data_IF_982584424437
#
_entry.id   IF_982584424437
#
_cell.length_a   1.000
_cell.length_b   1.000
_cell.length_c   1.000
_cell.angle_alpha   90.00
_cell.angle_beta   90.00
_cell.angle_gamma   90.00
#
_symmetry.space_group_name_H-M   'P 1'
#
loop_
_entity.id
_entity.type
_entity.pdbx_description
1 polymer ?
#
# COMPACT_ATOMS: atom_id res chain seq x y z
N UNK A 1 47.11 27.24 -21.27
CA UNK A 1 45.59 28.10 -20.43
C UNK A 1 45.09 26.68 -20.15
N UNK A 2 45.08 25.79 -19.13
CA UNK A 2 43.88 24.81 -18.19
C UNK A 2 42.71 25.48 -18.27
N UNK A 3 41.28 24.98 -18.88
CA UNK A 3 40.10 25.31 -18.40
C UNK A 3 39.73 24.09 -17.53
N UNK A 4 39.59 24.80 -16.51
CA UNK A 4 38.98 24.02 -15.10
C UNK A 4 37.50 23.77 -15.33
N UNK A 5 37.06 22.66 -16.02
CA UNK A 5 35.68 22.73 -16.32
C UNK A 5 34.98 22.15 -14.95
N UNK A 6 34.02 22.95 -15.04
CA UNK A 6 33.35 22.89 -13.42
C UNK A 6 31.99 21.48 -13.46
N UNK A 7 32.76 20.36 -13.21
CA UNK A 7 31.86 19.33 -13.15
C UNK A 7 30.13 19.61 -13.14
N UNK A 8 29.91 20.37 -11.86
CA UNK A 8 28.44 20.68 -12.34
C UNK A 8 27.14 21.23 -12.96
N UNK A 9 28.21 21.58 -14.18
CA UNK A 9 27.39 22.20 -15.79
C UNK A 9 28.53 21.72 -17.00
N UNK A 10 28.22 20.84 -17.31
CA UNK A 10 28.73 19.72 -18.57
C UNK A 10 27.80 20.81 -20.04
N UNK A 11 28.27 21.42 -20.66
CA UNK A 11 27.17 21.92 -21.33
C UNK A 11 27.19 21.00 -22.64
N UNK A 12 25.78 20.65 -23.37
CA UNK A 12 25.41 19.70 -24.22
C UNK A 12 26.24 20.14 -25.72
N UNK A 13 26.71 19.33 -26.22
CA UNK A 13 27.34 19.65 -27.71
C UNK A 13 26.49 19.84 -28.45
N UNK A 14 26.26 20.55 -30.01
CA UNK A 14 25.34 20.71 -30.80
C UNK A 14 24.69 19.51 -31.46
N UNK A 15 25.37 18.59 -31.39
CA UNK A 15 25.10 16.89 -31.77
C UNK A 15 24.25 16.70 -30.94
N UNK A 16 24.48 16.47 -29.60
CA UNK A 16 23.35 16.52 -28.74
C UNK A 16 22.32 17.07 -28.59
N UNK A 17 22.38 18.24 -28.96
CA UNK A 17 20.96 19.49 -29.21
C UNK A 17 20.41 18.78 -30.29
N UNK A 18 21.13 18.37 -31.95
CA UNK A 18 20.48 17.59 -32.94
C UNK A 18 19.61 17.04 -32.47
N UNK A 19 20.19 16.27 -31.78
CA UNK A 19 19.46 14.57 -31.29
C UNK A 19 18.37 14.87 -30.47
N UNK A 20 18.17 15.80 -29.86
CA UNK A 20 16.77 15.99 -28.59
C UNK A 20 16.20 16.51 -29.48
N UNK A 21 15.90 17.28 -30.57
CA UNK A 21 15.10 18.09 -31.62
C UNK A 21 14.67 17.04 -32.15
N UNK A 22 15.34 15.98 -32.79
CA UNK A 22 14.92 14.88 -33.38
C UNK A 22 14.17 13.80 -33.08
N UNK A 23 14.58 13.91 -31.48
CA UNK A 23 13.54 12.87 -30.71
C UNK A 23 12.17 13.19 -30.31
N UNK A 24 11.01 14.53 -30.75
CA UNK A 24 10.02 14.75 -30.69
C UNK A 24 9.51 14.03 -32.52
N UNK A 25 10.37 14.28 -33.29
CA UNK A 25 9.93 13.69 -34.87
C UNK A 25 9.89 12.23 -34.66
N UNK A 26 10.37 11.56 -34.05
CA UNK A 26 10.67 10.04 -33.38
C UNK A 26 9.60 9.59 -33.00
N UNK A 27 9.00 10.30 -31.87
CA UNK A 27 7.50 10.02 -30.95
C UNK A 27 6.34 10.53 -31.93
N UNK A 28 6.36 11.41 -32.63
CA UNK A 28 5.51 11.23 -33.89
C UNK A 28 5.18 10.86 -34.38
N UNK A 29 6.40 9.82 -35.17
CA UNK A 29 6.17 9.17 -35.99
C UNK A 29 5.33 7.59 -35.41
N UNK A 30 6.41 7.71 -34.04
CA UNK A 30 5.35 6.42 -33.61
C UNK A 30 3.71 6.24 -33.03
N UNK A 31 3.55 7.60 -33.16
CA UNK A 31 2.19 8.33 -32.46
C UNK A 31 2.56 7.76 -31.12
N UNK A 32 3.28 8.34 -30.57
CA UNK A 32 3.01 8.04 -29.18
C UNK A 32 2.87 9.53 -28.28
N UNK A 33 1.83 9.66 -27.58
CA UNK A 33 1.64 10.63 -26.88
C UNK A 33 2.91 11.59 -25.51
N UNK A 34 3.48 10.60 -25.45
CA UNK A 34 4.94 10.84 -24.74
C UNK A 34 6.39 10.44 -25.56
N UNK A 35 7.21 11.08 -24.95
CA UNK A 35 8.62 11.05 -25.99
C UNK A 35 9.62 10.20 -24.41
N UNK A 36 9.11 9.01 -24.53
CA UNK A 36 9.78 7.74 -24.09
C UNK A 36 11.70 7.58 -24.48
N UNK A 37 12.32 7.11 -24.01
CA UNK A 37 13.33 6.97 -23.78
C UNK A 37 13.79 5.75 -25.35
N UNK A 38 12.89 5.25 -25.92
CA UNK A 38 13.28 4.37 -26.69
C UNK A 38 13.08 5.24 -27.97
N UNK A 39 12.30 6.44 -28.41
CA UNK A 39 12.30 7.61 -29.31
C UNK A 39 14.03 8.41 -29.22
N UNK A 40 14.52 8.72 -27.95
CA UNK A 40 15.77 9.28 -27.87
C UNK A 40 16.66 8.17 -28.68
N UNK A 41 16.79 6.74 -28.28
CA UNK A 41 17.89 6.19 -28.73
C UNK A 41 17.83 6.09 -30.11
N UNK A 42 16.33 5.93 -30.60
CA UNK A 42 16.17 5.82 -32.22
C UNK A 42 17.01 7.32 -32.84
N UNK A 43 16.62 8.43 -32.06
CA UNK A 43 17.40 9.41 -32.55
C UNK A 43 18.56 9.94 -32.51
N UNK A 44 19.28 8.96 -31.61
CA UNK A 44 20.58 8.71 -31.84
C UNK A 44 21.26 8.08 -33.06
N UNK A 45 20.73 6.65 -32.94
CA UNK A 45 21.19 5.52 -34.07
C UNK A 45 20.48 6.41 -35.16
N UNK A 46 20.04 7.38 -35.63
CA UNK A 46 19.34 8.21 -36.58
C UNK A 46 20.51 8.31 -37.72
N UNK A 47 21.70 8.69 -36.63
CA UNK A 47 22.76 9.65 -37.67
C UNK A 47 24.23 8.83 -36.91
N UNK A 48 24.37 8.21 -38.32
CA UNK A 48 25.51 6.99 -38.38
C UNK A 48 27.15 7.57 -38.04
N UNK A 49 27.40 9.15 -38.19
CA UNK A 49 28.43 10.08 -37.78
C UNK A 49 28.30 10.44 -36.42
N UNK A 50 27.65 9.81 -35.49
CA UNK A 50 27.24 10.37 -34.13
C UNK A 50 28.50 9.00 -33.79
N UNK A 51 29.01 9.17 -32.64
CA UNK A 51 30.52 8.25 -32.09
C UNK A 51 29.24 7.79 -31.21
N UNK A 52 28.00 7.91 -30.74
CA UNK A 52 27.42 6.63 -29.84
C UNK A 52 26.91 5.31 -30.93
N UNK A 53 26.04 5.87 -32.10
CA UNK A 53 25.91 5.41 -33.24
C UNK A 53 27.10 4.19 -33.62
N UNK A 54 28.43 4.61 -33.73
CA UNK A 54 29.16 3.70 -33.95
C UNK A 54 29.82 2.65 -33.10
N UNK A 55 29.63 3.35 -31.71
CA UNK A 55 29.48 1.87 -30.67
C UNK A 55 28.59 1.39 -30.73
N UNK A 56 27.61 1.52 -30.55
CA UNK A 56 26.36 0.63 -30.39
C UNK A 56 26.62 -0.34 -32.11
N UNK A 57 26.79 0.02 -33.26
CA UNK A 57 27.25 -0.93 -34.47
C UNK A 57 28.15 -2.05 -34.45
N UNK A 58 29.28 -1.49 -33.61
CA UNK A 58 30.06 -2.79 -32.91
C UNK A 58 29.67 -3.57 -31.88
N UNK A 59 28.87 -3.52 -31.53
CA UNK A 59 27.72 -4.49 -30.84
C UNK A 59 26.51 -5.03 -31.59
N UNK A 60 25.96 -4.78 -32.94
CA UNK A 60 25.52 -5.19 -33.96
C UNK A 60 24.24 -4.42 -33.68
N UNK A 61 23.86 -3.47 -32.94
CA UNK A 61 22.85 -2.18 -32.88
C UNK A 61 22.85 -1.42 -33.86
N UNK A 62 21.72 -1.47 -35.02
CA UNK A 62 21.57 -0.68 -35.50
C UNK A 62 20.30 0.02 -35.49
N UNK A 63 19.62 1.27 -36.44
CA UNK A 63 18.79 1.80 -36.06
C UNK A 63 17.48 1.23 -36.80
N UNK A 64 17.72 0.22 -37.77
CA UNK A 64 16.40 -0.76 -38.03
C UNK A 64 16.28 -1.97 -37.18
N UNK A 65 17.05 -2.52 -36.45
CA UNK A 65 16.80 -3.65 -35.64
C UNK A 65 16.47 -2.98 -34.40
N UNK A 66 16.91 -2.08 -33.90
CA UNK A 66 16.20 -1.41 -32.46
C UNK A 66 14.80 -1.08 -32.70
N UNK A 67 14.41 -0.32 -34.15
CA UNK A 67 13.23 0.10 -34.46
C UNK A 67 12.11 -1.18 -34.74
N UNK A 68 12.92 -2.00 -35.10
CA UNK A 68 11.39 -3.52 -35.45
C UNK A 68 11.38 -3.92 -33.80
N UNK A 69 12.58 -4.12 -33.04
CA UNK A 69 12.11 -4.54 -31.65
C UNK A 69 10.98 -3.54 -30.67
N UNK A 70 11.07 -2.66 -31.05
CA UNK A 70 10.38 -1.23 -30.77
C UNK A 70 9.23 -1.64 -30.72
N UNK A 71 8.76 -1.67 -32.14
CA UNK A 71 7.45 -1.97 -32.76
C UNK A 71 6.83 -3.08 -32.54
N UNK A 72 7.20 -4.60 -31.86
CA UNK A 72 6.85 -5.47 -31.23
C UNK A 72 6.56 -5.47 -30.05
N UNK A 73 7.55 -4.83 -29.16
CA UNK A 73 7.28 -4.60 -27.64
C UNK A 73 6.25 -3.21 -27.54
N UNK A 74 5.63 -3.05 -28.17
CA UNK A 74 4.37 -1.90 -28.26
C UNK A 74 3.99 -1.27 -26.35
N UNK A 75 3.67 -2.64 -26.25
CA UNK A 75 2.80 -2.80 -25.05
C UNK A 75 4.06 -3.10 -23.98
N UNK A 76 5.01 -2.86 -23.82
CA UNK A 76 6.60 -3.56 -22.80
C UNK A 76 6.93 -1.95 -22.34
N UNK A 77 7.17 -1.07 -23.36
CA UNK A 77 7.85 0.50 -23.28
C UNK A 77 6.89 1.08 -22.61
N UNK A 78 6.21 1.05 -21.49
CA UNK A 78 5.64 1.69 -21.13
C UNK A 78 6.79 2.65 -19.51
N UNK A 79 6.88 3.84 -19.82
CA UNK A 79 8.25 4.12 -18.94
C UNK A 79 8.26 3.72 -17.76
N UNK A 80 9.34 2.89 -17.98
CA UNK A 80 10.05 2.59 -16.45
C UNK A 80 10.87 3.49 -15.78
N UNK A 81 10.69 4.77 -15.70
CA UNK A 81 11.62 6.18 -16.13
C UNK A 81 11.64 6.52 -14.81
N UNK A 82 11.52 5.82 -13.63
CA UNK A 82 11.94 6.56 -12.45
C UNK A 82 12.81 5.55 -11.28
N UNK A 83 13.95 5.42 -11.06
CA UNK A 83 14.67 5.12 -9.91
C UNK A 83 14.97 3.95 -9.18
N UNK A 84 16.21 3.43 -10.50
CA UNK A 84 17.37 2.86 -9.57
C UNK A 84 18.70 3.77 -9.86
N UNK A 85 19.55 3.71 -9.02
CA UNK A 85 19.91 3.13 -7.73
C UNK A 85 20.65 4.17 -6.69
N UNK A 86 21.73 3.92 -5.95
CA UNK A 86 21.91 2.37 -4.86
C UNK A 86 22.60 2.79 -3.53
N UNK A 87 23.04 1.73 -2.79
CA UNK A 87 23.51 2.00 -1.76
C UNK A 87 25.35 2.64 -2.07
N UNK A 88 25.78 3.07 -0.91
CA UNK A 88 26.94 2.62 0.23
C UNK A 88 27.86 3.80 -0.15
N UNK A 89 28.24 3.75 1.33
CA UNK A 89 29.36 5.36 1.33
C UNK A 89 29.08 6.09 2.88
N UNK A 90 30.08 5.76 3.73
CA UNK A 90 30.08 6.83 4.87
C UNK A 90 30.34 8.11 4.51
N UNK A 91 30.16 9.01 4.84
CA UNK A 91 30.34 9.80 5.79
C UNK A 91 29.36 10.83 6.73
N UNK A 92 30.16 11.93 7.75
CA UNK A 92 29.45 12.89 8.61
C UNK A 92 29.63 14.00 8.12
N UNK A 93 28.15 15.00 8.53
CA UNK A 93 28.30 16.17 8.26
C UNK A 93 26.76 17.05 8.39
N UNK A 94 26.67 17.43 9.91
CA UNK A 94 25.37 18.04 9.84
C UNK A 94 25.23 19.82 9.29
N UNK A 95 24.48 20.11 8.27
CA UNK A 95 23.73 21.36 8.88
C UNK A 95 21.94 21.31 8.25
N UNK A 96 21.86 22.61 9.06
CA UNK A 96 20.22 22.99 9.25
C UNK A 96 19.43 23.83 7.60
N UNK A 97 18.23 23.84 8.01
CA UNK A 97 17.96 25.05 7.05
C UNK A 97 16.97 25.03 5.94
N UNK A 98 15.51 24.53 5.83
CA UNK A 98 14.71 25.34 5.26
C UNK A 98 14.43 25.35 3.98
N UNK A 99 14.10 25.33 3.19
CA UNK A 99 12.41 25.87 2.46
C UNK A 99 11.54 24.83 1.63
N UNK A 100 10.82 25.10 1.78
CA UNK A 100 9.44 23.86 1.06
C UNK A 100 8.98 24.48 -0.18
N UNK A 101 9.20 23.16 -1.34
CA UNK A 101 8.35 22.76 -2.11
C UNK A 101 7.31 21.44 -1.88
N UNK A 102 6.15 21.09 -2.47
CA UNK A 102 5.61 19.60 -1.87
C UNK A 102 6.12 18.55 -3.72
N UNK A 103 7.12 18.07 -3.24
CA UNK A 103 7.01 17.02 -4.77
C UNK A 103 6.06 15.85 -4.19
N UNK A 104 5.46 15.83 -5.40
CA UNK A 104 4.93 14.87 -5.58
C UNK A 104 4.76 12.92 -5.33
N UNK A 105 4.03 12.27 -4.71
CA UNK A 105 4.21 11.23 -3.80
C UNK A 105 3.92 10.10 -5.46
N UNK A 106 4.44 9.54 -6.13
CA UNK A 106 4.41 8.65 -7.04
C UNK A 106 6.01 7.90 -7.69
N UNK A 107 5.74 6.78 -7.22
CA UNK A 107 7.22 6.06 -7.27
C UNK A 107 8.26 5.78 -6.61
N UNK A 108 8.35 5.35 -5.24
CA UNK A 108 8.89 4.75 -4.19
C UNK A 108 8.57 3.36 -5.05
N UNK A 109 9.83 2.87 -5.38
CA UNK A 109 9.96 1.34 -5.61
C UNK A 109 9.38 0.79 -4.15
N UNK A 110 8.39 0.13 -4.05
CA UNK A 110 7.50 -0.29 -2.45
C UNK A 110 9.18 -1.46 -1.81
N UNK A 111 8.85 -1.02 -0.76
CA UNK A 111 10.01 -2.29 0.38
C UNK A 111 9.01 -3.45 0.20
N UNK A 112 7.89 -3.34 0.15
CA UNK A 112 6.74 -4.63 -0.03
C UNK A 112 6.31 -5.22 -1.07
N UNK A 113 6.72 -5.60 -2.84
CA UNK A 113 6.25 -5.46 -3.75
C UNK A 113 5.55 -6.84 -3.62
N UNK A 114 5.47 -7.77 -2.99
CA UNK A 114 4.74 -8.68 -2.43
C UNK A 114 3.35 -8.84 -1.74
N UNK A 115 3.79 -8.11 -0.39
CA UNK A 115 2.03 -7.84 -0.17
C UNK A 115 1.84 -6.47 -0.88
N UNK A 116 2.14 -5.78 -1.39
CA UNK A 116 1.16 -4.96 -2.42
C UNK A 116 0.39 -5.23 -3.64
N UNK A 117 0.49 -6.51 -3.80
CA UNK A 117 0.02 -7.30 -4.89
C UNK A 117 -0.72 -8.18 -4.39
N UNK A 118 -0.77 -8.57 -2.78
CA UNK A 118 -2.06 -9.52 -2.19
C UNK A 118 -2.94 -8.60 -1.42
N UNK A 119 -2.24 -7.29 -1.13
CA UNK A 119 -2.74 -6.81 0.07
C UNK A 119 -3.57 -5.49 -0.64
N UNK A 120 -3.91 -4.42 0.52
CA UNK A 120 -4.66 -3.52 0.39
C UNK A 120 -4.23 -2.59 1.23
N UNK A 121 -3.43 -1.17 0.83
CA UNK A 121 -2.70 0.23 1.53
C UNK A 121 -4.05 0.97 1.65
N UNK A 122 -4.50 0.73 3.22
CA UNK A 122 -5.11 1.96 3.47
C UNK A 122 -4.62 3.25 4.05
N UNK A 123 -3.47 3.59 3.82
CA UNK A 123 -2.55 4.11 3.84
C UNK A 123 -2.83 5.02 2.93
N UNK A 124 -2.69 4.47 1.27
CA UNK A 124 -2.59 5.16 0.22
C UNK A 124 -3.81 5.44 -0.04
N UNK A 125 -4.99 4.46 0.12
CA UNK A 125 -6.42 4.60 0.29
C UNK A 125 -7.00 6.29 1.06
N UNK A 126 -6.31 6.35 2.10
CA UNK A 126 -6.54 7.65 3.07
C UNK A 126 -6.01 8.87 2.20
N UNK A 127 -4.73 8.59 1.18
CA UNK A 127 -4.24 9.45 0.92
C UNK A 127 -4.70 10.53 -0.65
N UNK A 128 -5.32 8.83 -1.23
CA UNK A 128 -5.54 9.28 -2.25
C UNK A 128 -7.21 9.60 -2.51
N UNK A 129 -8.12 9.66 -0.81
CA UNK A 129 -9.03 10.30 -0.14
C UNK A 129 -10.53 9.41 -0.81
N UNK A 130 -10.29 7.96 -0.50
CA UNK A 130 -10.92 6.72 -1.26
C UNK A 130 -11.58 6.21 -0.03
N UNK A 131 -10.95 6.60 1.19
CA UNK A 131 -12.02 5.99 2.16
C UNK A 131 -13.13 6.65 2.90
N UNK A 132 -14.26 5.93 3.93
CA UNK A 132 -15.36 6.59 3.61
C UNK A 132 -14.89 7.52 4.98
N UNK A 133 -15.39 8.37 5.53
CA UNK A 133 -15.87 9.30 6.57
C UNK A 133 -16.24 8.54 7.83
N UNK A 134 -15.26 8.20 9.13
CA UNK A 134 -15.54 7.31 9.82
C UNK A 134 -16.50 8.47 11.15
N UNK A 135 -16.74 8.17 12.16
CA UNK A 135 -17.92 8.64 12.91
C UNK A 135 -17.79 8.27 14.15
N UNK A 136 -17.49 8.82 15.53
CA UNK A 136 -17.91 8.28 16.68
C UNK A 136 -16.84 7.07 16.84
N UNK A 137 -15.72 6.93 16.39
CA UNK A 137 -14.80 6.05 17.05
C UNK A 137 -13.60 6.39 17.12
N UNK A 138 -13.73 7.71 18.05
CA UNK A 138 -12.29 8.72 18.11
C UNK A 138 -11.97 8.22 18.90
N UNK A 139 -12.05 7.78 20.19
CA UNK A 139 -11.71 6.95 21.33
C UNK A 139 -11.20 5.88 21.19
N UNK A 140 -11.27 4.46 20.17
CA UNK A 140 -11.36 3.53 20.07
C UNK A 140 -9.81 3.80 18.96
N UNK A 141 -9.81 4.38 17.76
CA UNK A 141 -8.64 5.07 17.18
C UNK A 141 -7.29 5.13 17.69
N UNK A 142 -7.94 6.13 19.00
CA UNK A 142 -7.05 7.21 19.60
C UNK A 142 -6.05 5.21 20.32
N UNK A 143 -7.05 4.72 21.27
CA UNK A 143 -6.35 4.19 21.78
C UNK A 143 -5.63 2.46 20.82
N UNK A 144 -5.85 2.30 20.09
CA UNK A 144 -5.50 1.72 18.74
C UNK A 144 -4.14 2.13 18.59
N UNK A 145 -3.88 3.45 18.53
CA UNK A 145 -2.90 4.19 18.08
C UNK A 145 -1.71 4.40 19.45
N UNK A 146 -2.12 4.19 20.74
CA UNK A 146 -1.72 4.16 21.58
C UNK A 146 -0.96 2.84 22.15
N UNK A 147 -1.80 1.94 21.70
CA UNK A 147 -1.61 0.59 21.90
C UNK A 147 -0.21 0.10 21.21
N UNK A 148 -0.28 0.39 19.64
CA UNK A 148 1.17 0.31 18.67
C UNK A 148 2.13 1.15 19.38
N UNK A 149 2.07 2.40 19.89
CA UNK A 149 3.00 3.09 20.22
C UNK A 149 4.05 2.38 21.54
N UNK A 150 3.53 1.46 21.89
CA UNK A 150 4.31 0.85 22.77
C UNK A 150 5.80 -0.32 22.34
N UNK A 151 6.28 -0.52 23.84
CA UNK A 151 7.32 -1.49 23.12
C UNK A 151 7.09 -2.75 24.02
N UNK A 152 5.83 -3.06 24.32
CA UNK A 152 5.21 -4.40 24.73
C UNK A 152 4.19 -4.20 24.82
N UNK A 153 3.46 -5.59 24.51
CA UNK A 153 1.96 -5.34 24.26
C UNK A 153 1.63 -4.16 23.11
N UNK A 154 2.19 -4.23 21.96
CA UNK A 154 1.82 -3.32 21.06
C UNK A 154 0.55 -4.01 19.73
N UNK A 155 0.28 -5.28 19.91
CA UNK A 155 -0.83 -5.27 18.93
C UNK A 155 -1.99 -5.23 19.62
N UNK A 156 -3.03 -4.28 19.04
CA UNK A 156 -4.21 -4.21 19.57
C UNK A 156 -5.03 -5.44 19.06
N UNK A 157 -5.99 -6.11 19.83
CA UNK A 157 -7.34 -7.20 19.38
C UNK A 157 -8.13 -6.53 19.13
N UNK A 158 -8.67 -5.80 18.03
CA UNK A 158 -10.34 -5.79 18.32
C UNK A 158 -11.30 -6.45 18.39
N UNK A 159 -12.23 -6.40 19.81
CA UNK A 159 -13.17 -7.35 20.02
C UNK A 159 -14.47 -6.73 20.38
N UNK A 160 -15.27 -7.50 19.35
CA UNK A 160 -17.24 -7.06 19.54
C UNK A 160 -17.81 -7.87 18.20
N UNK A 161 -18.94 -7.50 18.09
CA UNK A 161 -19.84 -8.73 17.31
C UNK A 161 -19.16 -8.14 16.04
N UNK A 162 -19.94 -9.00 14.67
CA UNK A 162 -19.79 -9.13 13.12
C UNK A 162 -20.07 -7.65 12.59
N UNK A 163 -20.02 -6.67 12.21
CA UNK A 163 -20.88 -5.58 11.75
C UNK A 163 -20.50 -4.34 12.45
N UNK A 164 -20.38 -4.48 13.41
CA UNK A 164 -19.89 -3.19 14.00
C UNK A 164 -18.54 -2.20 13.65
N UNK A 165 -18.02 -2.21 12.96
CA UNK A 165 -17.28 -1.32 12.05
C UNK A 165 -15.51 -1.82 12.56
N UNK A 166 -15.39 -2.78 12.99
CA UNK A 166 -13.97 -3.06 12.96
C UNK A 166 -12.80 -2.70 12.16
N UNK A 167 -13.00 -2.53 10.62
CA UNK A 167 -12.25 -2.65 9.80
C UNK A 167 -12.09 -0.89 9.48
N UNK A 168 -13.09 -0.11 9.97
CA UNK A 168 -13.40 1.14 9.92
C UNK A 168 -12.46 1.70 11.17
N UNK A 169 -11.94 1.06 11.98
CA UNK A 169 -11.29 1.54 12.93
C UNK A 169 -9.68 1.68 12.15
N UNK A 170 -9.21 0.47 11.54
CA UNK A 170 -8.37 0.39 10.87
C UNK A 170 -7.97 1.13 9.85
N UNK A 171 -9.33 1.85 9.32
CA UNK A 171 -9.35 2.46 7.97
C UNK A 171 -9.26 4.39 8.41
N UNK A 172 -9.79 4.67 9.99
CA UNK A 172 -9.49 5.89 10.92
C UNK A 172 -7.97 5.91 11.27
N UNK A 173 -7.57 4.89 11.61
CA UNK A 173 -5.54 4.59 11.90
C UNK A 173 -5.03 4.86 10.77
N UNK A 174 -5.11 4.66 9.58
CA UNK A 174 -4.48 5.34 8.52
C UNK A 174 -4.94 6.46 8.12
N UNK A 175 -6.11 7.05 8.27
CA UNK A 175 -6.11 8.47 7.78
C UNK A 175 -5.62 9.56 8.60
N UNK A 176 -5.51 9.17 10.30
CA UNK A 176 -5.09 9.43 11.35
C UNK A 176 -3.51 9.95 11.36
N UNK A 177 -2.81 8.22 10.63
CA UNK A 177 -1.40 8.70 10.33
C UNK A 177 -0.71 9.40 9.38
N UNK A 178 -1.57 9.25 8.07
CA UNK A 178 -1.89 10.43 7.27
C UNK A 178 -1.94 12.00 6.98
N UNK A 179 -2.74 12.32 7.99
CA UNK A 179 -2.93 13.41 8.68
C UNK A 179 -2.26 13.86 10.07
N UNK A 180 -0.81 12.71 10.49
CA UNK A 180 -0.22 13.32 11.77
C UNK A 180 -0.22 13.11 12.60
N UNK A 181 -2.03 12.84 13.09
CA UNK A 181 -2.70 12.93 14.17
C UNK A 181 -2.62 11.42 14.99
N UNK A 182 -1.58 11.54 15.39
CA UNK A 182 -0.73 10.11 16.11
C UNK A 182 0.64 10.67 16.42
N UNK A 183 1.09 9.35 17.28
CA UNK A 183 2.44 9.12 18.01
C UNK A 183 4.16 9.56 16.59
N UNK A 184 4.75 10.27 17.08
CA UNK A 184 5.68 10.21 15.93
C UNK A 184 6.55 9.16 15.74
N UNK A 185 5.92 7.34 16.60
CA UNK A 185 6.72 6.48 16.47
C UNK A 185 5.37 5.70 15.13
N UNK A 186 4.39 6.64 14.96
CA UNK A 186 3.82 5.92 13.95
C UNK A 186 3.62 6.68 12.68
N UNK A 187 5.02 7.83 12.51
CA UNK A 187 4.91 8.66 11.61
C UNK A 187 5.23 8.01 10.61
N UNK A 188 4.80 8.08 8.92
CA UNK A 188 5.52 7.43 7.82
C UNK A 188 4.67 5.68 7.69
N UNK A 189 4.25 5.03 8.77
CA UNK A 189 4.13 3.72 9.13
C UNK A 189 2.70 3.71 8.08
N UNK A 190 3.14 2.36 7.04
CA UNK A 190 1.81 1.97 6.37
C UNK A 190 0.91 1.28 6.81
N UNK A 191 -0.51 1.19 7.18
CA UNK A 191 -1.29 0.32 7.48
C UNK A 191 -1.95 -0.27 6.16
N UNK A 192 -2.26 -1.83 5.89
CA UNK A 192 -2.16 -2.93 5.27
C UNK A 192 -3.03 -4.29 5.27
N UNK A 193 -3.98 -4.22 4.46
CA UNK A 193 -4.77 -5.26 5.32
C UNK A 193 -4.56 -6.39 4.01
N UNK A 194 -4.49 -7.82 4.57
CA UNK A 194 -4.13 -8.87 3.62
C UNK A 194 -5.22 -9.51 3.12
N UNK A 195 -5.67 -10.08 1.59
CA UNK A 195 -6.61 -10.70 1.05
C UNK A 195 -6.34 -12.01 1.12
N UNK A 196 -6.35 -12.81 1.80
CA UNK A 196 -6.37 -14.06 1.64
C UNK A 196 -7.26 -14.81 0.69
N UNK A 197 -8.28 -14.38 0.06
CA UNK A 197 -8.86 -14.78 -1.04
C UNK A 197 -8.12 -14.76 -2.03
N UNK A 198 -7.33 -13.51 -2.24
CA UNK A 198 -6.58 -12.90 -3.71
C UNK A 198 -4.83 -13.87 -3.55
N UNK A 199 -4.40 -14.22 -2.45
CA UNK A 199 -3.70 -15.53 -2.04
C UNK A 199 -3.82 -16.83 -2.70
N UNK A 200 -5.12 -17.40 -2.25
CA UNK A 200 -5.45 -18.41 -2.83
C UNK A 200 -5.81 -18.57 -4.77
N UNK A 201 -6.50 -17.45 -4.93
CA UNK A 201 -6.74 -16.93 -6.17
C UNK A 201 -5.30 -17.53 -7.37
N UNK A 202 -5.74 -18.26 -8.46
CA UNK A 202 -4.91 -18.72 -8.99
C UNK A 202 -3.66 -20.00 -8.60
N UNK A 203 -3.76 -20.02 -7.23
CA UNK A 203 -2.95 -21.93 -6.78
C UNK A 203 -3.95 -22.73 -6.93
N UNK A 204 -3.28 -23.77 -7.53
CA UNK A 204 -4.05 -25.61 -7.76
C UNK A 204 -2.97 -26.21 -6.33
N UNK A 205 -1.99 -26.35 -6.42
CA UNK A 205 -1.39 -26.69 -5.10
C UNK A 205 -1.17 -25.98 -4.19
N UNK A 206 -1.74 -26.68 -2.69
CA UNK A 206 -1.18 -25.98 -1.15
C UNK A 206 0.08 -25.59 -1.16
N UNK A 207 1.41 -25.95 -1.85
CA UNK A 207 2.99 -25.52 -1.60
C UNK A 207 2.46 -24.32 -2.48
N UNK A 208 2.01 -23.73 -3.32
CA UNK A 208 2.30 -22.70 -3.85
C UNK A 208 1.53 -21.51 -3.05
N UNK A 209 0.56 -21.55 -2.25
CA UNK A 209 0.27 -20.93 -1.17
C UNK A 209 0.82 -20.62 -0.34
N UNK A 210 1.84 -21.73 0.55
CA UNK A 210 2.54 -21.66 1.06
C UNK A 210 4.06 -21.08 0.26
N UNK A 211 4.11 -21.16 -0.57
CA UNK A 211 5.56 -19.76 -0.93
C UNK A 211 5.13 -18.55 -1.20
N UNK A 212 4.11 -18.27 -1.55
CA UNK A 212 3.09 -16.82 -1.52
C UNK A 212 3.18 -16.07 -0.35
N UNK A 213 2.79 -17.12 0.70
CA UNK A 213 2.81 -16.99 2.28
C UNK A 213 4.04 -16.35 2.81
N UNK A 214 5.47 -17.25 2.51
CA UNK A 214 6.40 -17.08 3.03
C UNK A 214 7.14 -16.23 2.55
N UNK A 215 6.86 -15.70 1.08
CA UNK A 215 6.94 -14.28 0.74
C UNK A 215 6.85 -13.24 1.33
N UNK A 216 5.34 -13.26 1.36
CA UNK A 216 4.61 -12.05 2.13
C UNK A 216 5.40 -11.91 4.06
N UNK A 217 5.62 -13.08 4.50
CA UNK A 217 6.05 -13.25 5.93
C UNK A 217 7.70 -12.65 5.60
N UNK A 218 8.67 -12.79 4.80
CA UNK A 218 9.58 -12.50 4.56
C UNK A 218 9.60 -10.86 4.75
N UNK A 219 9.00 -10.33 3.86
CA UNK A 219 8.67 -9.11 3.27
C UNK A 219 8.16 -7.92 4.55
N UNK A 220 7.05 -8.66 5.76
CA UNK A 220 6.45 -8.27 6.91
C UNK A 220 7.53 -8.14 8.00
N UNK A 221 8.71 -9.47 7.98
CA UNK A 221 9.46 -8.98 9.03
C UNK A 221 10.74 -8.66 8.88
N UNK A 222 10.82 -8.08 7.47
CA UNK A 222 12.27 -6.60 6.95
C UNK A 222 11.68 -5.63 7.36
N UNK A 223 10.04 -5.14 7.33
CA UNK A 223 9.35 -3.56 6.98
C UNK A 223 9.13 -3.02 8.39
N UNK A 224 9.91 -2.88 9.31
CA UNK A 224 9.19 -2.34 10.66
C UNK A 224 8.32 -1.05 10.20
N UNK A 225 8.46 -0.26 9.18
CA UNK A 225 7.37 0.65 8.84
C UNK A 225 6.18 -0.26 8.35
N UNK A 226 5.36 -1.49 8.41
CA UNK A 226 4.12 -2.06 7.95
C UNK A 226 3.44 -2.20 9.28
N UNK A 227 2.12 -2.22 9.19
CA UNK A 227 1.36 -2.27 10.25
C UNK A 227 -0.06 -3.27 9.50
N UNK A 228 -0.02 -4.19 9.78
CA UNK A 228 -0.64 -5.51 9.14
C UNK A 228 -2.19 -5.36 9.94
N UNK A 229 -3.26 -5.32 9.25
CA UNK A 229 -4.49 -5.45 9.87
C UNK A 229 -5.26 -6.56 9.03
N UNK A 230 -5.28 -7.40 10.06
CA UNK A 230 -5.73 -8.78 9.46
C UNK A 230 -7.39 -9.06 10.07
N UNK A 231 -8.51 -8.66 9.74
CA UNK A 231 -9.50 -9.04 9.72
C UNK A 231 -10.24 -10.66 10.39
N UNK A 232 -11.03 -10.97 10.68
CA UNK A 232 -10.88 -12.13 11.64
C UNK A 232 -9.60 -12.90 12.14
N UNK A 233 -8.76 -12.19 12.70
CA UNK A 233 -7.48 -13.33 12.94
C UNK A 233 -7.34 -14.93 13.59
N UNK A 234 -8.79 -14.83 14.37
CA UNK A 234 -9.16 -16.76 14.48
C UNK A 234 -9.00 -17.37 13.14
N UNK A 235 -9.29 -17.17 11.55
CA UNK A 235 -8.98 -17.62 10.36
C UNK A 235 -7.97 -17.79 10.36
N UNK A 236 -6.49 -17.16 10.38
CA UNK A 236 -5.31 -17.43 10.77
C UNK A 236 -4.67 -18.24 11.93
N UNK A 237 -5.36 -18.03 12.81
CA UNK A 237 -4.50 -18.63 14.25
C UNK A 237 -5.06 -19.74 14.38
N UNK A 238 -6.40 -19.77 13.83
CA UNK A 238 -7.29 -21.25 14.76
C UNK A 238 -7.68 -22.47 13.71
N UNK A 239 -6.90 -22.35 12.38
CA UNK A 239 -7.08 -23.44 11.24
C UNK A 239 -6.53 -24.55 11.35
N UNK A 240 -5.73 -25.22 12.64
CA UNK A 240 -5.10 -26.13 13.70
C UNK A 240 -5.91 -27.53 13.33
N UNK A 241 -7.20 -27.47 13.13
CA UNK A 241 -8.14 -28.33 14.15
C UNK A 241 -8.99 -29.11 12.68
N UNK A 242 -9.47 -28.77 11.76
CA UNK A 242 -10.36 -29.57 10.75
C UNK A 242 -10.56 -28.93 9.69
N UNK A 243 -10.76 -29.79 8.88
CA UNK A 243 -11.07 -30.06 7.35
C UNK A 243 -10.39 -28.48 6.42
N UNK A 244 -9.68 -29.19 5.76
CA UNK A 244 -9.19 -28.56 3.92
C UNK A 244 -8.82 -27.03 4.25
N UNK A 245 -9.11 -26.42 5.10
CA UNK A 245 -8.77 -24.69 4.93
C UNK A 245 -6.87 -24.55 5.22
N UNK A 246 -6.07 -23.84 4.96
CA UNK A 246 -5.56 -23.58 4.60
C UNK A 246 -4.04 -22.91 5.88
N UNK A 247 -3.29 -24.02 5.71
CA UNK A 247 -2.73 -24.10 7.35
C UNK A 247 -1.96 -22.70 7.27
N UNK A 248 -2.60 -21.45 7.36
CA UNK A 248 -1.51 -19.99 7.52
C UNK A 248 -1.14 -20.12 9.03
N UNK A 249 -1.63 -20.68 10.29
CA UNK A 249 -1.45 -20.71 11.53
C UNK A 249 0.06 -21.48 11.77
N UNK A 250 0.88 -22.38 10.94
CA UNK A 250 1.84 -22.46 11.19
C UNK A 250 2.98 -21.53 10.74
N UNK A 251 2.86 -20.68 10.33
CA UNK A 251 3.04 -19.47 9.31
C UNK A 251 3.49 -18.39 10.66
N UNK A 252 2.27 -17.92 10.54
CA UNK A 252 1.83 -16.58 11.58
C UNK A 252 1.90 -16.93 12.98
N UNK A 253 1.13 -17.90 13.67
CA UNK A 253 1.74 -17.98 15.34
C UNK A 253 3.32 -17.96 15.67
N UNK A 254 4.23 -18.47 15.18
CA UNK A 254 5.93 -18.17 15.45
C UNK A 254 5.99 -16.44 15.26
N UNK A 255 5.67 -15.86 14.16
CA UNK A 255 6.40 -14.43 14.11
C UNK A 255 5.30 -13.37 14.77
N UNK A 256 4.05 -13.87 15.19
CA UNK A 256 3.32 -13.28 15.92
C UNK A 256 4.06 -13.23 17.48
N UNK A 257 3.83 -14.45 17.96
CA UNK A 257 4.34 -14.57 19.01
C UNK A 257 5.73 -14.21 19.70
N UNK A 258 7.08 -14.31 18.45
CA UNK A 258 8.10 -13.66 18.71
C UNK A 258 7.97 -12.34 19.00
N UNK A 259 7.03 -11.56 18.29
CA UNK A 259 6.75 -10.08 18.14
C UNK A 259 7.42 -9.39 16.49
N UNK A 260 7.79 -10.24 15.53
CA UNK A 260 8.70 -9.88 14.72
C UNK A 260 7.74 -8.80 13.44
N UNK A 261 6.34 -8.99 13.61
CA UNK A 261 5.06 -8.66 12.82
C UNK A 261 4.39 -7.11 13.56
N UNK A 262 4.18 -6.52 13.28
CA UNK A 262 3.48 -5.42 13.88
C UNK A 262 2.07 -5.63 13.20
N UNK A 263 0.80 -5.87 14.20
CA UNK A 263 -0.50 -5.85 13.82
C UNK A 263 -1.56 -5.79 14.78
N UNK A 264 -2.89 -5.18 14.08
CA UNK A 264 -4.00 -4.84 14.04
C UNK A 264 -4.71 -5.91 14.01
N UNK A 265 -5.48 -6.95 14.89
CA UNK A 265 -6.42 -8.57 14.72
C UNK A 265 -7.99 -7.92 15.14
N UNK A 266 -8.50 -8.48 14.41
CA UNK A 266 -10.18 -7.59 14.42
C UNK A 266 -10.84 -9.40 14.47
N UNK A 267 -11.77 -9.89 15.63
CA UNK A 267 -12.39 -11.40 16.00
C UNK A 267 -13.82 -10.95 16.56
N UNK A 268 -14.57 -11.71 16.84
CA UNK A 268 -15.40 -12.39 17.86
C UNK A 268 -15.20 -12.44 19.31
N UNK A 269 -15.95 -12.02 20.63
CA UNK A 269 -15.37 -12.13 21.90
C UNK A 269 -15.23 -13.63 22.51
N UNK A 270 -15.97 -14.71 21.11
CA UNK A 270 -15.93 -16.01 21.44
C UNK A 270 -14.74 -17.06 20.82
N UNK A 271 -14.47 -16.28 19.59
CA UNK A 271 -13.34 -16.78 19.08
C UNK A 271 -11.95 -16.09 20.01
N UNK A 272 -12.01 -15.06 20.27
CA UNK A 272 -11.23 -14.85 21.02
C UNK A 272 -10.74 -15.73 21.94
N UNK A 273 -11.90 -15.96 23.23
CA UNK A 273 -11.68 -17.28 23.85
C UNK A 273 -11.25 -18.72 23.71
N UNK A 274 -11.56 -19.12 22.37
CA UNK A 274 -11.68 -20.10 21.91
C UNK A 274 -10.28 -20.25 21.44
N UNK A 275 -9.55 -19.05 20.67
CA UNK A 275 -8.29 -19.22 20.02
C UNK A 275 -6.94 -18.35 20.28
N UNK A 276 -7.33 -17.56 20.73
CA UNK A 276 -6.42 -16.28 21.45
C UNK A 276 -6.20 -16.17 23.05
N UNK A 277 -6.91 -16.52 23.75
CA UNK A 277 -6.81 -16.51 24.99
C UNK A 277 -6.65 -17.54 25.65
N UNK A 278 -6.63 -18.79 25.52
CA UNK A 278 -6.16 -19.61 25.70
C UNK A 278 -4.44 -20.15 25.16
N UNK A 279 -3.98 -19.30 24.10
CA UNK A 279 -2.32 -19.59 23.64
C UNK A 279 -1.91 -18.23 24.43
N UNK A 280 -0.74 -18.53 25.66
CA UNK A 280 -0.17 -17.39 26.84
C UNK A 280 0.95 -17.31 25.74
N UNK A 281 0.95 -17.34 24.58
CA UNK A 281 2.01 -16.88 23.57
C UNK A 281 1.80 -15.63 22.70
N UNK A 282 -0.02 -16.00 22.55
CA UNK A 282 -0.13 -14.65 21.58
C UNK A 282 -1.26 -13.75 22.75
N UNK A 283 -1.63 -14.46 23.82
CA UNK A 283 -2.37 -13.23 24.90
C UNK A 283 -1.15 -12.25 25.44
N UNK A 284 -0.02 -12.83 25.78
CA UNK A 284 1.61 -11.67 26.14
C UNK A 284 1.61 -10.86 25.16
N UNK A 285 0.85 -11.07 23.52
CA UNK A 285 1.52 -10.30 22.62
C UNK A 285 0.12 -9.08 22.33
N UNK A 286 -0.95 -9.42 22.59
CA UNK A 286 -1.95 -8.85 22.21
C UNK A 286 -2.66 -7.64 23.16
N UNK A 287 -3.29 -6.81 23.16
CA UNK A 287 -4.01 -6.18 24.16
C UNK A 287 -5.33 -5.57 23.58
N UNK A 288 -6.40 -6.26 24.17
CA UNK A 288 -7.65 -6.43 24.39
C UNK A 288 -8.28 -4.59 24.02
N UNK A 289 -8.90 -4.59 22.81
CA UNK A 289 -9.82 -3.36 22.46
C UNK A 289 -11.02 -4.04 22.67
N UNK A 290 -12.41 -3.45 23.02
CA UNK A 290 -13.55 -3.69 23.19
C UNK A 290 -14.01 -2.40 22.16
N UNK A 291 -15.27 -2.97 21.47
CA UNK A 291 -15.97 -2.32 20.33
C UNK A 291 -17.24 -2.29 20.60
N UNK A 292 -18.14 -1.75 21.00
CA UNK A 292 -19.26 -1.36 21.06
C UNK A 292 -20.12 -1.51 20.01
N UNK A 293 -21.16 -1.82 19.69
CA UNK A 293 -22.59 -1.51 18.79
C UNK A 293 -22.42 0.39 18.70
N UNK A 294 -22.71 0.91 17.31
CA UNK A 294 -23.18 2.32 17.29
C UNK A 294 -24.64 2.37 18.19
N UNK A 295 -24.83 3.68 18.75
CA UNK A 295 -26.25 4.09 19.47
C UNK A 295 -26.66 4.31 18.14
N UNK A 296 -27.97 4.44 17.98
CA UNK A 296 -29.14 4.87 17.29
C UNK A 296 -28.39 6.46 16.99
N UNK A 297 -28.34 7.32 17.68
CA UNK A 297 -27.64 8.86 17.34
C UNK A 297 -26.37 8.88 16.44
N UNK A 298 -26.17 7.85 16.82
CA UNK A 298 -24.19 7.60 16.41
C UNK A 298 -25.03 7.39 14.67
N UNK A 299 -25.40 6.62 14.39
CA UNK A 299 -25.84 5.65 13.57
C UNK A 299 -26.47 6.50 12.29
N UNK A 300 -27.62 7.13 13.25
CA UNK A 300 -28.13 8.53 12.18
C UNK A 300 -26.95 9.33 11.58
N UNK A 301 -25.55 9.71 12.36
CA UNK A 301 -24.77 10.52 12.30
C UNK A 301 -24.08 9.97 10.93
N UNK A 302 -24.12 8.87 11.23
CA UNK A 302 -22.83 7.79 9.93
C UNK A 302 -23.74 7.96 8.66
N UNK A 303 -25.08 7.63 8.82
CA UNK A 303 -26.00 7.52 7.66
C UNK A 303 -26.15 9.39 7.32
N UNK A 304 -25.84 10.07 7.45
CA UNK A 304 -25.87 10.89 7.33
C UNK A 304 -24.67 11.64 6.78
N UNK A 305 -23.52 10.87 6.77
CA UNK A 305 -21.72 10.90 6.36
C UNK A 305 -22.04 10.20 5.17
N UNK A 306 -22.56 9.09 4.81
CA UNK A 306 -22.34 8.36 3.92
C UNK A 306 -23.30 8.74 2.55
N UNK A 307 -24.41 9.18 3.03
CA UNK A 307 -25.78 9.67 1.80
C UNK A 307 -25.23 10.14 1.08
N UNK A 308 -24.64 11.32 1.03
CA UNK A 308 -24.60 11.64 -0.60
C UNK A 308 -23.84 10.49 -1.67
N UNK A 309 -23.04 9.86 -1.32
CA UNK A 309 -22.55 8.83 -1.60
C UNK A 309 -23.56 7.99 -2.53
N UNK A 310 -24.21 7.47 -1.22
CA UNK A 310 -25.35 6.74 -2.12
C UNK A 310 -26.42 7.27 -2.86
N UNK A 311 -26.90 9.13 -2.85
CA UNK A 311 -27.56 9.55 -3.41
C UNK A 311 -26.76 9.54 -4.78
N UNK A 312 -25.87 9.82 -5.08
CA UNK A 312 -25.40 9.69 -6.47
C UNK A 312 -25.15 8.26 -6.92
N UNK A 313 -24.99 8.20 -5.93
CA UNK A 313 -25.27 6.30 -7.04
C UNK A 313 -26.72 5.88 -7.30
N UNK A 314 -27.28 6.24 -6.43
CA UNK A 314 -28.85 5.42 -6.34
C UNK A 314 -29.92 6.40 -7.38
N UNK A 315 -29.58 7.89 -7.55
CA UNK A 315 -30.16 8.69 -8.22
C UNK A 315 -31.74 9.24 -7.61
N UNK A 316 -31.22 9.19 -5.94
CA UNK A 316 -32.43 9.12 -5.47
C UNK A 316 -32.23 10.53 -4.35
N UNK A 317 -32.88 10.91 -3.59
CA UNK A 317 -32.57 11.77 -2.70
C UNK A 317 -33.78 11.41 -1.13
N UNK A 318 -32.54 10.80 -0.01
CA UNK A 318 -33.02 10.47 0.83
C UNK A 318 -33.56 11.17 2.20
N UNK A 319 -34.53 11.37 2.55
CA UNK A 319 -35.58 12.29 3.60
C UNK A 319 -34.49 12.07 5.43
N UNK A 320 -35.16 12.83 5.79
CA UNK A 320 -34.45 12.77 7.54
C UNK A 320 -35.60 11.84 8.08
N UNK A 321 -36.83 11.70 7.88
CA UNK A 321 -37.85 11.15 7.75
C UNK A 321 -37.72 9.38 7.65
N UNK A 322 -37.20 9.37 6.48
CA UNK A 322 -36.44 8.14 6.33
C UNK A 322 -35.52 7.28 6.77
N UNK A 323 -34.53 8.25 6.85
CA UNK A 323 -32.96 7.68 7.64
C UNK A 323 -33.51 7.53 9.05
N UNK A 324 -34.30 7.90 9.91
CA UNK A 324 -34.87 7.92 11.38
C UNK A 324 -35.30 6.92 11.12
N UNK A 325 -36.88 6.80 10.62
CA UNK A 325 -37.22 5.50 10.22
C UNK A 325 -36.69 4.11 9.75
N UNK A 326 -35.67 3.88 9.50
CA UNK A 326 -34.85 2.88 8.89
C UNK A 326 -34.01 2.27 10.19
N UNK A 327 -33.43 3.62 10.74
CA UNK A 327 -32.65 3.23 12.28
C UNK A 327 -33.47 2.51 13.31
N UNK A 328 -34.79 3.03 13.73
CA UNK A 328 -35.59 3.20 14.21
C UNK A 328 -36.54 1.92 14.26
N UNK A 329 -36.80 1.59 12.84
CA UNK A 329 -37.47 0.13 12.01
C UNK A 329 -36.14 -0.95 12.29
N UNK A 330 -35.10 -0.50 12.18
CA UNK A 330 -33.91 -1.97 11.80
C UNK A 330 -33.80 -2.35 13.44
N UNK A 331 -33.69 -1.46 14.36
CA UNK A 331 -33.20 -1.81 15.75
C UNK A 331 -34.37 -2.27 16.86
N UNK A 332 -35.11 -2.25 16.29
CA UNK A 332 -36.64 -2.86 16.51
C UNK A 332 -37.29 -4.08 15.95
N UNK A 333 -37.13 -4.29 14.74
CA UNK A 333 -37.22 -5.64 13.97
C UNK A 333 -36.42 -6.22 13.62
N UNK A 334 -35.24 -5.63 13.50
CA UNK A 334 -33.78 -6.69 13.25
C UNK A 334 -33.34 -7.10 14.39
N UNK A 335 -33.38 -8.28 14.78
CA UNK A 335 -32.47 -8.74 15.88
C UNK A 335 -31.51 -10.14 15.32
N UNK A 336 -30.54 -9.73 15.30
CA UNK A 336 -29.53 -10.55 14.57
C UNK A 336 -28.71 -11.26 16.20
#
# INVERSE_FOLDING_TARGET
SSVTVNLGNIPLTKQAEKVLKITYLEAKIFKSDLIGTEHLLLSILRDDDNIASQILLQYGINYEIFKQEVEVNKNGFRDEAQGGGTAGGDDDYQEEESFTAPKKVSDIKSKTPVLDNFGRDLTRAAEEGKLDPIVGREKEIERVSQILSRRKKNNPILIGEPGVGKSAIAEGLALRIVQRKVSRVLFGKRVVTLDLASLVAGTKYRGQFEERMKAVMNELEKSTDVILFIDEIHTIVGAGGASGSLDASNMFKPALARGEIQCIGATTLDEYRQYIEKDGALDRRFQKVMIEPATPDETIEILNRIKEKYEDHHGVTYTEEAINACVALTSRYITD
#
